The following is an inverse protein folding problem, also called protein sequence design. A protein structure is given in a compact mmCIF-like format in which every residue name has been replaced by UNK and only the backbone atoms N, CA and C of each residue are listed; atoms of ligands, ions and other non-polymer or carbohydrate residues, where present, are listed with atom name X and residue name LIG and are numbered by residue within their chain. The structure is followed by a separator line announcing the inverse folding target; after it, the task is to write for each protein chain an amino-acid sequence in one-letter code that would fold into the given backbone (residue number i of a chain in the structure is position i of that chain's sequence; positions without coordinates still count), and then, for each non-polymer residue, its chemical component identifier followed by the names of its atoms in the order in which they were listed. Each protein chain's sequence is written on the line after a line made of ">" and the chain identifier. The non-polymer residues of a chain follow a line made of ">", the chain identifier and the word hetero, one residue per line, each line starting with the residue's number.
data_IF_264215752606
#
_entry.id   IF_264215752606
#
_cell.length_a   1.000
_cell.length_b   1.000
_cell.length_c   1.000
_cell.angle_alpha   90.00
_cell.angle_beta   90.00
_cell.angle_gamma   90.00
#
_symmetry.space_group_name_H-M   'P 1'
#
loop_
_entity.id
_entity.type
_entity.pdbx_description
1 polymer ?
#
# COMPACT_ATOMS: atom_id res chain seq x y z
N UNK A 1 8.74 1.38 -22.37
CA UNK A 1 8.08 1.32 -20.75
C UNK A 1 8.71 2.16 -20.02
N UNK A 2 8.43 4.08 -20.04
CA UNK A 2 9.01 4.47 -19.16
C UNK A 2 7.98 4.52 -17.50
N UNK A 3 9.00 4.28 -16.74
CA UNK A 3 8.29 4.04 -15.51
C UNK A 3 8.34 5.03 -15.26
N UNK A 4 7.14 6.12 -15.34
CA UNK A 4 6.54 7.17 -14.79
C UNK A 4 6.55 7.32 -13.36
N UNK A 5 7.67 7.01 -12.33
CA UNK A 5 7.63 7.52 -11.13
C UNK A 5 6.75 8.98 -10.35
N UNK A 6 5.63 8.84 -10.40
CA UNK A 6 5.40 10.14 -9.92
C UNK A 6 5.76 10.64 -8.48
N UNK A 7 5.80 11.69 -8.45
CA UNK A 7 7.11 12.54 -7.52
C UNK A 7 6.68 12.56 -6.10
N UNK A 8 4.92 11.79 -5.65
CA UNK A 8 4.21 11.73 -4.34
C UNK A 8 4.93 11.36 -3.82
N UNK A 9 5.80 10.95 -3.51
CA UNK A 9 5.92 9.27 -2.63
C UNK A 9 5.21 7.98 -1.75
N UNK A 10 4.45 8.22 -2.38
CA UNK A 10 3.18 7.62 -2.11
C UNK A 10 3.75 5.99 -2.23
N UNK A 11 3.91 5.84 -3.70
CA UNK A 11 4.83 4.59 -3.94
C UNK A 11 5.91 3.92 -3.11
N UNK A 12 6.50 4.85 -2.48
CA UNK A 12 7.65 4.50 -1.51
C UNK A 12 7.35 3.94 -0.52
N UNK A 13 6.22 4.11 0.13
CA UNK A 13 5.71 3.72 1.41
C UNK A 13 4.95 1.98 1.02
N UNK A 14 4.38 1.67 -0.19
CA UNK A 14 4.22 0.26 -0.43
C UNK A 14 5.41 -0.37 -0.65
N UNK A 15 6.39 0.00 -0.93
CA UNK A 15 7.90 -0.91 -1.11
C UNK A 15 8.29 -1.21 0.48
N UNK A 16 8.23 0.20 1.13
CA UNK A 16 8.36 -0.39 2.96
C UNK A 16 7.72 -0.85 3.25
N UNK A 17 6.60 -1.00 3.65
CA UNK A 17 5.19 -1.99 3.85
C UNK A 17 5.78 -3.28 3.94
N UNK A 18 6.20 -4.25 2.96
CA UNK A 18 6.54 -5.64 3.45
C UNK A 18 7.71 -6.08 3.89
N UNK A 19 8.66 -4.55 3.59
CA UNK A 19 9.68 -4.93 4.67
C UNK A 19 9.55 -4.14 6.42
N UNK A 20 8.55 -3.67 6.50
CA UNK A 20 8.44 -3.60 8.18
C UNK A 20 7.05 -5.14 8.64
N UNK A 21 6.45 -5.55 7.41
CA UNK A 21 5.42 -6.34 7.95
C UNK A 21 6.86 -7.91 7.79
N UNK A 22 7.62 -8.17 7.00
CA UNK A 22 8.27 -9.14 7.48
C UNK A 22 9.22 -9.44 8.67
N UNK A 23 9.93 -8.06 9.03
CA UNK A 23 10.89 -7.38 10.27
C UNK A 23 9.74 -7.66 12.03
N UNK A 24 8.46 -7.39 11.70
CA UNK A 24 7.55 -7.54 12.94
C UNK A 24 7.41 -9.12 12.57
N UNK A 25 7.30 -9.55 11.41
CA UNK A 25 6.81 -11.04 11.62
C UNK A 25 7.93 -11.78 12.21
N UNK A 26 8.94 -11.93 11.81
CA UNK A 26 9.92 -12.57 12.49
C UNK A 26 10.28 -11.60 13.94
N UNK A 27 9.93 -11.06 14.51
CA UNK A 27 9.96 -10.65 15.71
C UNK A 27 9.40 -11.55 16.75
N UNK A 28 7.95 -11.33 15.89
CA UNK A 28 6.91 -12.46 16.33
C UNK A 28 7.13 -13.86 16.51
N UNK A 29 7.24 -14.59 15.47
CA UNK A 29 7.81 -15.34 15.45
C UNK A 29 9.26 -15.86 16.78
N UNK A 30 9.96 -14.77 16.64
CA UNK A 30 11.11 -15.28 17.82
C UNK A 30 10.51 -14.98 19.49
N UNK A 31 9.17 -14.17 19.17
CA UNK A 31 8.34 -14.53 20.54
C UNK A 31 7.45 -15.68 21.13
N UNK A 32 7.44 -16.30 19.94
CA UNK A 32 6.56 -17.56 20.01
C UNK A 32 7.48 -18.37 20.37
N UNK A 33 8.58 -18.82 19.99
CA UNK A 33 9.23 -20.09 19.42
C UNK A 33 10.09 -20.00 21.39
N UNK A 34 10.31 -18.78 22.10
CA UNK A 34 11.12 -19.10 23.40
C UNK A 34 10.44 -19.50 24.68
N UNK A 35 8.56 -20.01 24.40
CA UNK A 35 7.78 -20.62 24.94
C UNK A 35 8.29 -22.35 24.92
N UNK A 36 8.93 -23.52 23.91
CA UNK A 36 7.79 -24.66 24.10
C UNK A 36 9.41 -25.14 24.49
N UNK A 37 10.73 -25.07 24.47
CA UNK A 37 12.06 -25.31 24.82
C UNK A 37 12.54 -24.89 26.65
N UNK A 38 11.79 -24.68 27.30
CA UNK A 38 12.11 -24.58 28.79
C UNK A 38 11.52 -25.41 29.24
N UNK A 39 10.07 -26.16 29.23
CA UNK A 39 9.10 -26.89 29.40
C UNK A 39 9.60 -28.73 30.31
N UNK A 40 10.67 -28.97 29.01
CA UNK A 40 11.02 -30.63 28.68
C UNK A 40 12.33 -30.86 29.33
N UNK A 41 13.35 -29.73 29.70
CA UNK A 41 14.60 -30.62 30.15
C UNK A 41 14.36 -30.02 31.66
N UNK A 42 14.06 -29.30 32.86
CA UNK A 42 14.18 -29.10 33.79
C UNK A 42 13.02 -30.09 35.09
N UNK A 43 12.50 -31.19 34.61
CA UNK A 43 12.12 -32.47 35.77
C UNK A 43 12.81 -33.45 35.62
N UNK A 44 14.43 -32.57 36.65
CA UNK A 44 15.11 -33.89 37.47
C UNK A 44 15.13 -33.12 38.76
N UNK A 45 14.65 -33.27 39.81
CA UNK A 45 14.50 -33.19 41.36
C UNK A 45 15.36 -31.66 41.85
N UNK A 46 14.61 -31.06 42.72
CA UNK A 46 15.45 -30.11 43.63
C UNK A 46 15.43 -29.11 43.48
N UNK A 47 15.17 -27.83 43.08
CA UNK A 47 15.36 -26.64 42.97
C UNK A 47 14.30 -25.76 42.54
N UNK A 48 12.60 -25.71 43.73
CA UNK A 48 11.33 -25.54 43.51
C UNK A 48 10.90 -24.20 44.42
N UNK A 49 11.88 -23.77 45.30
CA UNK A 49 11.12 -22.79 46.23
C UNK A 49 11.86 -21.41 46.28
N UNK A 50 12.86 -21.01 45.31
CA UNK A 50 13.17 -19.53 45.03
C UNK A 50 13.17 -18.99 44.17
N UNK A 51 12.86 -19.49 43.09
CA UNK A 51 12.87 -19.09 41.27
C UNK A 51 10.74 -17.99 41.20
N UNK A 52 10.46 -18.52 41.84
CA UNK A 52 8.86 -17.90 41.83
C UNK A 52 8.56 -16.40 42.15
N UNK A 53 9.20 -15.57 42.82
CA UNK A 53 9.04 -14.18 42.74
C UNK A 53 9.51 -13.38 41.37
N UNK A 54 10.63 -14.16 40.36
CA UNK A 54 11.04 -13.19 39.47
C UNK A 54 10.63 -14.03 38.55
N UNK A 55 10.07 -15.20 37.82
CA UNK A 55 9.23 -16.14 36.97
C UNK A 55 8.02 -15.84 36.68
N UNK A 56 7.24 -14.47 37.76
CA UNK A 56 5.67 -14.01 37.58
C UNK A 56 6.14 -12.29 36.91
N UNK A 57 7.40 -11.43 37.04
CA UNK A 57 7.63 -10.58 36.26
C UNK A 57 7.84 -10.97 34.95
N UNK A 58 8.78 -11.84 34.93
CA UNK A 58 9.00 -12.32 33.52
C UNK A 58 8.11 -12.36 32.24
N UNK A 59 7.35 -13.60 33.40
CA UNK A 59 6.20 -13.68 32.34
C UNK A 59 4.89 -12.83 31.80
N UNK A 60 4.69 -11.77 33.40
CA UNK A 60 4.32 -10.54 32.92
C UNK A 60 4.79 -9.78 31.51
N UNK A 61 6.19 -9.60 31.65
CA UNK A 61 6.98 -8.53 30.47
C UNK A 61 6.23 -9.34 29.40
N UNK A 62 6.23 -10.44 28.99
CA UNK A 62 6.29 -11.85 27.69
C UNK A 62 4.89 -11.49 27.66
N UNK A 63 3.70 -11.09 28.21
CA UNK A 63 2.27 -11.15 27.92
C UNK A 63 2.51 -9.62 27.53
N UNK A 64 2.49 -8.65 28.23
CA UNK A 64 2.51 -7.03 27.77
C UNK A 64 3.21 -7.29 26.22
N UNK A 65 4.46 -7.80 25.84
CA UNK A 65 5.19 -7.83 24.73
C UNK A 65 4.24 -8.56 23.82
N UNK A 66 3.45 -9.50 23.52
CA UNK A 66 2.63 -10.05 22.79
C UNK A 66 1.31 -9.10 22.60
N UNK A 67 0.69 -8.47 24.02
CA UNK A 67 -0.65 -7.37 23.44
C UNK A 67 0.32 -6.04 22.65
N UNK A 68 1.28 -5.92 23.14
CA UNK A 68 2.15 -4.78 21.77
C UNK A 68 2.06 -4.90 20.57
N UNK A 69 2.56 -5.82 20.20
CA UNK A 69 2.36 -6.41 18.65
C UNK A 69 1.41 -6.74 18.20
N UNK A 70 0.77 -7.42 19.04
CA UNK A 70 -0.88 -6.63 18.42
C UNK A 70 -1.79 -5.75 18.31
N UNK A 71 -1.30 -4.93 18.98
CA UNK A 71 -1.65 -3.07 19.05
C UNK A 71 -0.77 -2.50 17.93
N UNK A 72 0.28 -3.01 17.67
CA UNK A 72 0.84 -2.36 15.94
C UNK A 72 0.63 -3.16 15.23
N UNK A 73 0.29 -4.39 14.76
CA UNK A 73 -0.68 -4.78 13.73
C UNK A 73 -2.29 -4.25 13.66
N UNK A 74 -2.57 -4.01 14.45
CA UNK A 74 -3.93 -3.51 14.36
C UNK A 74 -4.03 -2.02 13.74
N UNK A 75 -2.82 -1.20 14.62
CA UNK A 75 -2.48 0.35 13.85
C UNK A 75 -1.66 0.06 12.59
N UNK A 76 -1.09 -0.64 11.99
CA UNK A 76 -0.59 -0.66 10.75
C UNK A 76 -1.70 -1.38 9.84
N UNK A 77 -2.34 -2.11 10.32
CA UNK A 77 -3.94 -2.31 8.96
C UNK A 77 -4.54 -1.43 9.45
N UNK A 78 -5.21 -0.58 10.14
CA UNK A 78 -5.76 1.16 10.50
C UNK A 78 -4.75 1.98 9.40
N UNK A 79 -3.81 1.79 9.54
CA UNK A 79 -2.78 3.28 8.29
C UNK A 79 -3.71 2.74 6.91
N UNK A 80 -3.12 1.15 6.36
CA UNK A 80 -3.44 1.05 5.16
C UNK A 80 -4.89 1.18 4.82
N UNK A 81 -5.54 0.81 5.98
CA UNK A 81 -6.90 1.16 5.53
C UNK A 81 -7.73 2.37 5.24
N UNK A 82 -6.80 3.49 5.98
CA UNK A 82 -7.42 4.84 5.68
C UNK A 82 -6.40 5.47 4.61
N UNK A 83 -5.38 4.59 4.00
CA UNK A 83 -4.73 5.17 2.78
C UNK A 83 -5.23 4.42 1.36
N UNK A 84 -6.32 3.84 2.02
CA UNK A 84 -6.81 2.85 0.78
C UNK A 84 -7.62 3.62 -0.12
N UNK A 85 -8.46 4.44 0.24
CA UNK A 85 -9.10 5.61 -0.51
C UNK A 85 -8.36 6.35 -1.26
N UNK A 86 -7.34 6.66 -1.23
CA UNK A 86 -6.14 7.71 -2.44
C UNK A 86 -5.73 6.84 -3.17
N UNK A 87 -5.88 5.33 -3.56
CA UNK A 87 -5.33 4.37 -4.61
C UNK A 87 -5.95 4.48 -6.04
N UNK A 88 -7.31 4.75 -5.26
CA UNK A 88 -8.36 4.43 -6.60
C UNK A 88 -8.57 5.74 -7.51
N UNK A 89 -8.02 6.05 -8.32
CA UNK A 89 -7.85 6.91 -9.72
C UNK A 89 -6.77 6.18 -10.63
N UNK A 90 -6.83 4.60 -10.65
CA UNK A 90 -6.26 4.26 -11.68
C UNK A 90 -6.70 2.58 -12.16
N UNK A 91 -7.75 2.39 -11.55
CA UNK A 91 -9.07 1.32 -12.01
C UNK A 91 -10.39 1.43 -12.49
N UNK A 92 -10.56 2.72 -12.57
CA UNK A 92 -11.65 3.04 -13.53
C UNK A 92 -11.20 2.40 -15.19
N UNK A 93 -11.97 1.64 -15.38
CA UNK A 93 -12.05 0.70 -17.00
C UNK A 93 -11.65 2.35 -18.03
N UNK A 94 -10.43 2.16 -18.01
CA UNK A 94 -9.89 3.77 -18.57
C UNK A 94 -10.08 3.80 -19.92
N UNK A 95 -10.83 3.78 -21.15
CA UNK A 95 -11.30 3.65 -22.60
C UNK A 95 -11.02 5.35 -22.64
N UNK A 96 -9.43 5.16 -23.28
CA UNK A 96 -8.98 6.33 -24.25
C UNK A 96 -10.32 6.58 -25.50
N UNK A 97 -10.94 6.06 -25.73
CA UNK A 97 -11.80 6.55 -27.55
C UNK A 97 -13.02 7.31 -26.45
N UNK A 98 -13.55 6.89 -25.25
CA UNK A 98 -14.78 7.45 -24.51
C UNK A 98 -14.65 9.15 -23.76
N UNK A 99 -13.17 8.64 -23.28
CA UNK A 99 -12.54 9.92 -22.80
C UNK A 99 -12.02 11.08 -23.70
N UNK A 100 -11.95 10.35 -24.97
CA UNK A 100 -11.35 11.71 -26.33
C UNK A 100 -13.17 11.88 -26.91
N UNK A 101 -14.04 11.32 -25.99
CA UNK A 101 -15.33 11.66 -27.05
C UNK A 101 -15.21 11.17 -28.52
N UNK A 102 -14.63 10.27 -29.02
CA UNK A 102 -14.49 9.76 -30.46
C UNK A 102 -14.48 8.30 -30.31
N UNK A 103 -15.03 7.81 -31.36
CA UNK A 103 -15.40 6.68 -31.88
C UNK A 103 -13.56 5.28 -32.59
N UNK A 104 -13.77 4.55 -31.89
CA UNK A 104 -13.02 3.33 -32.15
C UNK A 104 -12.37 3.39 -33.62
N UNK A 105 -13.26 3.35 -34.58
CA UNK A 105 -12.68 3.76 -35.99
C UNK A 105 -12.46 4.84 -36.10
N UNK A 106 -12.10 5.77 -35.51
CA UNK A 106 -11.62 7.45 -35.72
C UNK A 106 -10.37 7.54 -36.00
N UNK A 107 -10.04 7.96 -37.39
CA UNK A 107 -8.42 8.27 -38.35
C UNK A 107 -8.05 9.31 -36.88
N UNK A 108 -6.52 9.20 -36.58
CA UNK A 108 -5.08 9.74 -35.95
C UNK A 108 -5.34 11.57 -36.55
N UNK A 109 -5.65 12.34 -37.24
CA UNK A 109 -5.98 13.39 -37.51
C UNK A 109 -7.21 14.07 -36.65
N UNK A 110 -8.35 13.15 -36.49
CA UNK A 110 -9.57 13.50 -35.63
C UNK A 110 -9.74 13.19 -34.34
N UNK A 111 -8.36 12.16 -33.85
CA UNK A 111 -7.74 12.00 -32.32
C UNK A 111 -7.64 13.25 -31.83
N UNK A 112 -7.02 13.94 -32.58
CA UNK A 112 -5.99 15.38 -32.42
C UNK A 112 -6.63 16.41 -32.64
N UNK A 113 -7.50 16.42 -33.64
CA UNK A 113 -8.67 17.74 -33.31
C UNK A 113 -9.44 17.19 -32.01
N UNK A 114 -9.95 16.41 -31.58
CA UNK A 114 -10.83 16.44 -30.59
C UNK A 114 -10.21 16.60 -29.12
N UNK A 115 -8.97 15.79 -28.81
CA UNK A 115 -7.84 16.02 -28.01
C UNK A 115 -7.66 18.03 -28.10
N UNK A 116 -7.33 18.68 -29.03
CA UNK A 116 -6.90 20.10 -28.90
C UNK A 116 -8.26 20.76 -28.53
N UNK A 117 -9.96 20.43 -28.69
CA UNK A 117 -10.76 21.37 -28.67
C UNK A 117 -11.11 20.90 -26.94
N UNK A 118 -10.99 19.43 -26.32
CA UNK A 118 -11.20 19.46 -25.04
C UNK A 118 -10.34 19.38 -24.17
N UNK A 119 -8.86 20.04 -24.50
CA UNK A 119 -8.01 20.66 -23.97
C UNK A 119 -8.01 21.87 -23.63
N UNK A 120 -8.60 22.69 -24.61
CA UNK A 120 -9.29 23.99 -24.24
C UNK A 120 -10.30 24.39 -23.85
N UNK A 121 -10.86 23.52 -23.41
CA UNK A 121 -12.19 23.69 -22.51
C UNK A 121 -11.91 22.76 -21.11
N UNK A 122 -11.23 21.87 -20.79
CA UNK A 122 -10.87 21.54 -19.20
C UNK A 122 -9.41 22.04 -19.14
N UNK A 123 -9.03 23.24 -19.59
CA UNK A 123 -7.36 23.53 -19.19
C UNK A 123 -7.36 24.23 -17.81
N UNK A 124 -6.55 23.74 -16.61
CA UNK A 124 -6.42 23.78 -15.52
C UNK A 124 -6.67 25.79 -15.08
N UNK A 125 -5.67 26.18 -16.27
CA UNK A 125 -5.55 27.73 -15.92
C UNK A 125 -7.02 28.42 -16.23
N UNK A 126 -8.03 27.84 -17.12
CA UNK A 126 -9.60 28.06 -16.82
C UNK A 126 -10.58 27.65 -15.90
N UNK A 127 -10.44 27.18 -14.92
CA UNK A 127 -11.07 26.64 -14.19
C UNK A 127 -11.36 24.94 -14.50
N UNK A 128 -10.48 24.70 -15.05
CA UNK A 128 -10.78 22.24 -15.51
C UNK A 128 -10.23 22.14 -13.91
N UNK A 129 -10.83 21.22 -14.18
CA UNK A 129 -10.67 19.63 -13.03
C UNK A 129 -9.35 19.22 -13.53
N UNK A 130 -7.50 19.39 -12.94
CA UNK A 130 -7.08 18.84 -13.54
C UNK A 130 -6.88 17.04 -13.30
N UNK A 131 -7.58 16.47 -12.84
CA UNK A 131 -7.57 15.44 -13.06
C UNK A 131 -9.01 14.63 -14.16
N UNK A 132 -9.54 15.75 -14.61
CA UNK A 132 -9.96 15.19 -15.94
C UNK A 132 -9.01 15.57 -17.35
N UNK A 133 -8.06 16.44 -16.58
CA UNK A 133 -7.00 16.97 -17.77
C UNK A 133 -5.93 15.65 -17.92
N UNK A 134 -5.75 15.24 -16.65
CA UNK A 134 -4.39 14.27 -16.58
C UNK A 134 -5.43 13.28 -17.78
N UNK A 135 -6.45 12.70 -17.26
CA UNK A 135 -6.77 11.66 -17.89
C UNK A 135 -7.16 12.04 -19.28
N UNK A 136 -7.42 13.31 -19.56
CA UNK A 136 -7.45 13.35 -21.12
C UNK A 136 -6.00 13.22 -22.00
N UNK A 137 -4.91 13.29 -21.29
CA UNK A 137 -3.25 13.78 -21.83
C UNK A 137 -3.49 12.38 -21.99
N UNK A 138 -3.30 11.50 -20.94
CA UNK A 138 -3.15 9.74 -20.78
C UNK A 138 -3.76 9.40 -21.92
N UNK A 139 -4.70 9.36 -22.12
CA UNK A 139 -6.02 8.88 -23.35
C UNK A 139 -5.22 9.18 -24.76
N UNK A 140 -4.87 10.39 -24.89
CA UNK A 140 -4.57 11.11 -26.42
C UNK A 140 -2.70 9.94 -26.32
N UNK A 141 -2.15 9.82 -25.52
CA UNK A 141 -0.90 9.53 -25.53
C UNK A 141 -1.03 8.06 -25.50
N UNK A 142 -1.88 7.56 -25.34
CA UNK A 142 -2.17 6.16 -25.55
C UNK A 142 -2.72 5.49 -26.88
N UNK A 143 -3.21 6.71 -27.82
CA UNK A 143 -4.05 6.07 -28.76
C UNK A 143 -2.95 6.55 -29.53
N UNK A 144 -2.08 7.80 -29.93
CA UNK A 144 -0.88 8.43 -30.61
C UNK A 144 0.29 6.77 -30.64
N UNK A 145 0.34 6.60 -29.35
CA UNK A 145 1.64 5.42 -29.21
C UNK A 145 1.68 4.20 -29.73
N UNK A 146 0.15 3.59 -29.92
CA UNK A 146 -0.16 2.49 -30.62
C UNK A 146 0.00 2.14 -31.95
N UNK A 147 0.11 3.58 -32.92
CA UNK A 147 0.22 3.88 -34.87
C UNK A 147 1.22 4.46 -34.60
#
# INVERSE_FOLDING_TARGET
>A
MHLEYDMNGEMAFYFMVPFVVFILMIITCCSWSENEEISSVLTDHNQYRSSQVNKSNQKRHRTLVRIGLIVVWIVLFIVVYYMSPAIDDNLQEFDPFLILDVDEDTSNSDIRHAYHELSKQHHPDQGGDPENFKKLVKAYKILTDET
#
